data_IF_317625252006
#
_entry.id   IF_317625252006
#
_cell.length_a   1.000
_cell.length_b   1.000
_cell.length_c   1.000
_cell.angle_alpha   90.00
_cell.angle_beta   90.00
_cell.angle_gamma   90.00
#
_symmetry.space_group_name_H-M   'P 1'
#
loop_
_entity.id
_entity.type
_entity.pdbx_description
1 polymer ?
#
# COMPACT_ATOMS: atom_id res chain seq x y z
N UNK A 1 1.54 30.54 14.23
CA UNK A 1 1.94 29.77 14.49
C UNK A 1 1.58 29.02 14.32
N UNK A 2 1.43 29.91 14.27
CA UNK A 2 1.65 28.81 13.89
C UNK A 2 1.95 28.26 14.09
N UNK A 3 1.70 28.78 13.38
CA UNK A 3 1.66 28.42 13.57
C UNK A 3 1.73 27.33 13.39
N UNK A 4 1.48 28.09 12.91
CA UNK A 4 1.98 26.97 12.79
C UNK A 4 1.90 26.35 13.02
N UNK A 5 2.26 26.53 12.60
CA UNK A 5 2.14 25.73 12.80
C UNK A 5 2.50 24.79 13.32
N UNK A 6 2.62 25.55 12.98
CA UNK A 6 2.66 24.61 13.21
C UNK A 6 3.01 24.09 13.29
N UNK A 7 3.49 24.09 12.80
CA UNK A 7 3.40 23.50 13.09
C UNK A 7 3.76 22.79 13.60
N UNK A 8 3.91 22.91 13.41
CA UNK A 8 4.13 22.03 13.55
C UNK A 8 4.26 21.88 13.55
N UNK A 9 4.60 21.59 14.04
CA UNK A 9 4.87 21.04 14.04
C UNK A 9 5.06 20.05 14.80
N UNK A 10 5.26 20.61 14.70
CA UNK A 10 5.62 20.00 14.87
C UNK A 10 6.05 19.29 15.36
N UNK A 11 6.44 19.66 14.84
CA UNK A 11 6.78 18.65 15.49
C UNK A 11 6.79 17.89 15.57
N UNK A 12 5.92 18.01 15.28
CA UNK A 12 5.90 17.21 15.61
C UNK A 12 5.91 16.46 16.35
N UNK A 13 6.28 16.89 16.30
CA UNK A 13 6.27 15.71 16.79
C UNK A 13 5.14 14.75 17.05
N UNK A 14 5.44 13.52 16.99
CA UNK A 14 4.05 12.64 16.92
C UNK A 14 2.99 13.13 15.82
N UNK A 15 3.48 13.72 14.32
CA UNK A 15 3.09 13.60 13.39
C UNK A 15 3.49 12.74 12.32
N UNK A 16 2.62 12.05 12.18
CA UNK A 16 2.54 10.60 10.96
C UNK A 16 2.71 11.20 9.91
N UNK A 17 3.53 9.86 8.81
CA UNK A 17 3.37 10.26 7.18
C UNK A 17 1.78 10.09 7.47
N UNK A 18 1.28 10.59 5.80
CA UNK A 18 0.32 10.31 5.42
C UNK A 18 0.39 8.73 4.78
N UNK A 19 -0.20 7.48 5.41
CA UNK A 19 -0.28 5.99 4.71
C UNK A 19 -0.03 6.06 3.35
N UNK A 20 -0.83 6.71 2.72
CA UNK A 20 -1.32 6.66 1.19
C UNK A 20 -0.42 8.04 0.54
N UNK A 21 -0.09 7.28 -0.11
CA UNK A 21 1.52 8.77 -0.03
C UNK A 21 1.04 9.46 -1.51
N UNK A 22 0.42 8.69 -2.63
CA UNK A 22 0.10 9.16 -3.83
C UNK A 22 -0.44 8.19 -4.64
N UNK A 23 -1.50 8.48 -5.74
CA UNK A 23 -2.03 7.48 -6.49
C UNK A 23 -1.81 7.86 -7.77
N UNK A 24 -1.33 6.94 -8.56
CA UNK A 24 -1.51 7.71 -9.92
C UNK A 24 -2.00 6.38 -10.97
N UNK A 25 -2.99 6.71 -12.14
CA UNK A 25 -3.60 6.41 -13.24
C UNK A 25 -2.87 6.41 -14.28
N UNK A 26 -2.78 5.26 -15.14
CA UNK A 26 -1.90 4.97 -16.52
C UNK A 26 -2.48 3.85 -16.91
N UNK A 27 -3.42 3.76 -18.36
CA UNK A 27 -4.20 2.84 -19.27
C UNK A 27 -4.56 1.57 -18.24
N UNK A 28 -5.79 1.73 -17.61
CA UNK A 28 -5.63 0.79 -16.92
C UNK A 28 -5.09 0.20 -16.00
N UNK A 29 -4.20 0.53 -15.43
CA UNK A 29 -3.56 0.51 -14.34
C UNK A 29 -3.28 1.49 -12.94
N UNK A 30 -3.50 1.02 -12.21
CA UNK A 30 -3.54 2.00 -10.99
C UNK A 30 -2.52 1.77 -9.90
N UNK A 31 -1.65 2.89 -9.72
CA UNK A 31 -0.54 2.74 -9.30
C UNK A 31 -0.61 3.35 -7.28
N UNK A 32 -0.82 2.72 -6.06
CA UNK A 32 -0.89 3.24 -4.88
C UNK A 32 0.19 3.08 -4.18
N UNK A 33 0.99 4.45 -3.90
CA UNK A 33 2.05 4.19 -2.92
C UNK A 33 1.66 4.26 -1.84
N UNK A 34 2.13 3.71 -0.97
CA UNK A 34 1.93 3.51 0.50
C UNK A 34 3.33 4.09 1.51
N UNK A 35 3.44 4.30 2.38
CA UNK A 35 4.71 4.97 3.10
C UNK A 35 4.64 4.76 4.28
N UNK A 36 5.70 5.18 5.65
CA UNK A 36 5.90 4.75 6.41
C UNK A 36 5.05 3.70 7.45
N UNK A 37 4.72 3.51 8.53
CA UNK A 37 4.39 2.79 9.31
C UNK A 37 3.12 1.96 9.35
N UNK A 38 2.73 1.07 8.96
CA UNK A 38 1.03 0.67 8.44
C UNK A 38 0.55 0.23 9.49
N UNK A 39 -0.05 0.39 10.45
CA UNK A 39 -0.16 -0.32 11.59
C UNK A 39 -1.79 -0.22 12.17
N UNK A 40 -2.28 -0.85 13.09
CA UNK A 40 -3.83 -0.79 13.21
C UNK A 40 -4.31 0.60 13.38
N UNK A 41 -3.61 1.96 13.64
CA UNK A 41 -3.73 3.23 13.82
C UNK A 41 -3.95 3.42 12.98
N UNK A 42 -3.64 3.59 11.60
CA UNK A 42 -3.81 4.09 10.26
C UNK A 42 -4.36 3.09 9.22
N UNK A 43 -4.79 2.06 9.59
CA UNK A 43 -5.00 0.30 8.48
C UNK A 43 -6.30 1.14 7.58
N UNK A 44 -6.99 1.79 8.12
CA UNK A 44 -8.71 1.84 7.88
C UNK A 44 -8.36 2.59 6.65
N UNK A 45 -7.16 3.82 6.77
CA UNK A 45 -7.00 5.03 6.28
C UNK A 45 -6.24 4.47 5.07
N UNK A 46 -5.84 3.08 4.66
CA UNK A 46 -5.46 2.55 3.86
C UNK A 46 -6.54 1.54 2.94
N UNK A 47 -7.21 1.14 3.86
CA UNK A 47 -8.36 0.35 3.59
C UNK A 47 -9.28 1.23 2.62
N UNK A 48 -10.10 2.12 3.19
CA UNK A 48 -11.03 3.05 2.35
C UNK A 48 -10.43 3.52 0.77
N UNK A 49 -8.68 3.75 0.81
CA UNK A 49 -8.38 4.07 -0.42
C UNK A 49 -8.18 2.89 -0.99
N UNK A 50 -7.79 1.84 -0.88
CA UNK A 50 -7.56 1.02 -1.86
C UNK A 50 -8.93 0.38 -2.13
N UNK A 51 -10.31 -0.09 -1.22
CA UNK A 51 -11.33 -0.19 -1.79
C UNK A 51 -11.96 1.11 -2.60
N UNK A 52 -11.84 2.20 -2.79
CA UNK A 52 -12.42 2.93 -3.92
C UNK A 52 -11.43 2.93 -5.03
N UNK A 53 -9.83 2.41 -4.69
CA UNK A 53 -9.63 2.15 -6.13
C UNK A 53 -10.18 0.91 -6.69
N UNK A 54 -10.65 0.00 -5.88
CA UNK A 54 -10.79 -1.68 -6.02
C UNK A 54 -12.39 -1.41 -6.99
N UNK A 55 -13.23 -0.19 -6.64
CA UNK A 55 -14.88 0.15 -7.11
C UNK A 55 -14.49 0.52 -8.30
N UNK A 56 -13.15 1.03 -8.74
CA UNK A 56 -12.96 1.65 -9.87
C UNK A 56 -12.54 0.41 -11.19
N UNK A 57 -12.72 -1.09 -10.74
CA UNK A 57 -12.14 -1.78 -11.52
C UNK A 57 -11.12 -1.79 -12.61
N UNK A 58 -10.04 -1.28 -11.94
CA UNK A 58 -8.81 -1.51 -12.79
C UNK A 58 -8.19 -3.00 -13.27
N UNK A 59 -7.44 -2.89 -14.64
CA UNK A 59 -7.12 -3.84 -15.06
C UNK A 59 -5.90 -4.50 -14.14
N UNK A 60 -5.24 -3.37 -13.65
CA UNK A 60 -4.33 -4.06 -12.31
C UNK A 60 -4.40 -2.72 -11.04
N UNK A 61 -4.27 -3.23 -10.06
CA UNK A 61 -3.52 -2.44 -8.76
C UNK A 61 -2.39 -3.17 -8.36
N UNK A 62 -1.83 -1.69 -8.32
CA UNK A 62 -0.23 -2.19 -7.59
C UNK A 62 -0.35 -0.99 -6.59
N UNK A 63 0.09 -2.07 -5.15
CA UNK A 63 0.46 -1.18 -4.10
C UNK A 63 2.21 -1.44 -4.26
N UNK A 64 2.40 0.18 -4.25
CA UNK A 64 4.26 -0.07 -4.09
C UNK A 64 4.76 0.54 -2.69
N UNK A 65 5.14 -0.27 -2.12
CA UNK A 65 5.52 -0.77 -1.08
C UNK A 65 7.17 -0.20 -0.54
N UNK A 66 7.63 0.84 -1.63
CA UNK A 66 8.92 0.87 -1.71
C UNK A 66 9.15 2.22 -0.11
N UNK A 67 8.19 3.02 0.14
CA UNK A 67 8.07 3.57 1.15
C UNK A 67 8.01 3.29 2.33
N UNK A 68 7.29 1.97 2.64
CA UNK A 68 6.62 1.51 3.68
C UNK A 68 8.13 0.95 4.51
N UNK A 69 8.16 1.34 5.85
CA UNK A 69 9.06 1.08 6.57
C UNK A 69 8.61 -0.20 8.17
N UNK A 70 7.63 -0.62 8.00
CA UNK A 70 6.60 -1.56 8.91
C UNK A 70 5.26 -1.53 8.47
N UNK A 71 5.05 -2.87 8.75
CA UNK A 71 3.44 -3.56 7.97
C UNK A 71 3.19 -4.56 9.30
N UNK A 72 2.16 -4.12 10.19
CA UNK A 72 1.93 -5.40 11.11
C UNK A 72 0.80 -6.00 10.27
N UNK A 73 0.11 -6.88 11.01
CA UNK A 73 -0.86 -7.75 11.01
C UNK A 73 -2.51 -7.28 10.63
N UNK A 74 -2.78 -6.49 11.17
CA UNK A 74 -3.89 -5.48 10.92
C UNK A 74 -4.06 -4.82 9.26
N UNK A 75 -2.83 -3.75 8.94
CA UNK A 75 -2.37 -3.46 7.84
C UNK A 75 -2.34 -4.74 6.59
N UNK A 76 -1.76 -5.88 6.84
CA UNK A 76 -1.65 -7.26 6.59
C UNK A 76 -3.16 -7.56 5.53
N UNK A 77 -3.80 -7.59 7.00
CA UNK A 77 -5.13 -7.87 6.94
C UNK A 77 -5.93 -7.41 5.87
N UNK A 78 -5.95 -5.56 5.89
CA UNK A 78 -6.13 -4.62 4.64
C UNK A 78 -6.06 -5.20 3.47
N UNK A 79 -4.82 -4.97 2.76
CA UNK A 79 -4.37 -6.35 1.33
C UNK A 79 -5.00 -7.19 1.16
N UNK A 80 -5.05 -8.39 2.22
CA UNK A 80 -5.78 -9.18 1.38
C UNK A 80 -7.39 -8.79 1.40
N UNK A 81 -7.93 -8.24 2.24
CA UNK A 81 -9.51 -7.94 1.86
C UNK A 81 -9.52 -6.84 0.69
N UNK A 82 -8.14 -6.20 0.28
CA UNK A 82 -8.09 -5.05 -1.11
C UNK A 82 -8.23 -5.76 -2.20
N UNK A 83 -7.66 -7.10 -2.31
CA UNK A 83 -7.47 -7.81 -3.34
C UNK A 83 -8.90 -8.97 -3.60
N UNK A 84 -9.47 -9.65 -2.14
CA UNK A 84 -10.63 -10.02 -2.77
C UNK A 84 -11.69 -8.92 -3.12
N UNK A 85 -11.70 -8.00 -2.72
CA UNK A 85 -12.56 -6.60 -3.89
C UNK A 85 -12.12 -6.28 -4.73
N UNK A 86 -10.96 -6.58 -5.60
CA UNK A 86 -10.96 -6.69 -6.70
C UNK A 86 -11.08 -7.21 -8.12
N UNK A 87 -11.83 -6.90 -8.49
CA UNK A 87 -12.58 -8.04 -9.50
C UNK A 87 -11.56 -8.86 -10.15
N UNK A 88 -10.82 -8.39 -10.71
CA UNK A 88 -9.72 -9.42 -11.46
C UNK A 88 -8.27 -9.41 -10.25
N UNK A 89 -8.31 -10.42 -9.51
CA UNK A 89 -7.71 -10.57 -8.30
C UNK A 89 -6.14 -10.54 -8.69
N UNK A 90 -6.04 -11.61 -9.77
CA UNK A 90 -4.83 -11.65 -10.67
C UNK A 90 -3.68 -9.85 -10.70
N UNK A 91 -4.67 -9.13 -10.92
CA UNK A 91 -4.46 -7.61 -10.99
C UNK A 91 -3.59 -6.66 -9.64
N UNK A 92 -3.78 -7.62 -9.01
CA UNK A 92 -3.47 -6.90 -7.39
C UNK A 92 -1.95 -7.27 -6.92
N UNK A 93 -1.05 -6.33 -7.30
CA UNK A 93 0.06 -6.56 -7.24
C UNK A 93 1.09 -5.91 -5.89
N UNK A 94 1.52 -6.88 -5.24
CA UNK A 94 2.52 -6.04 -4.58
C UNK A 94 3.77 -5.56 -4.90
N UNK A 95 3.91 -4.38 -5.24
CA UNK A 95 5.78 -4.01 -5.67
C UNK A 95 6.97 -3.30 -4.75
N UNK A 96 7.94 -3.86 -4.92
CA UNK A 96 9.00 -3.34 -4.16
C UNK A 96 8.96 -3.31 -2.96
N UNK A 97 8.76 -4.15 -1.89
CA UNK A 97 8.94 -4.34 -0.04
C UNK A 97 10.12 -4.36 -0.38
N UNK A 98 10.35 -3.66 0.80
CA UNK A 98 11.79 -3.16 1.76
C UNK A 98 11.75 -4.65 2.34
N UNK A 99 12.99 -4.76 3.15
CA UNK A 99 13.34 -5.58 3.80
C UNK A 99 12.39 -6.11 4.67
N UNK A 100 12.07 -5.25 5.44
CA UNK A 100 11.32 -5.40 6.78
C UNK A 100 9.72 -5.53 6.33
N UNK A 101 8.96 -5.08 5.33
CA UNK A 101 7.70 -5.90 4.47
C UNK A 101 7.97 -7.18 3.89
N UNK A 102 9.05 -7.48 3.53
CA UNK A 102 9.52 -8.84 2.79
C UNK A 102 9.32 -9.71 4.09
N UNK A 103 9.93 -9.16 5.09
CA UNK A 103 10.41 -10.60 6.22
C UNK A 103 8.38 -10.75 6.39
N UNK A 104 7.91 -9.38 6.79
CA UNK A 104 6.53 -10.06 7.37
C UNK A 104 5.86 -10.67 6.18
N UNK A 105 5.93 -10.62 5.10
CA UNK A 105 5.28 -11.48 4.03
C UNK A 105 5.67 -12.67 3.95
N UNK A 106 6.88 -12.97 4.18
CA UNK A 106 7.34 -14.73 4.55
C UNK A 106 6.75 -14.97 5.66
N UNK A 107 7.18 -14.47 6.98
CA UNK A 107 6.91 -14.85 7.85
C UNK A 107 5.32 -15.47 8.35
N UNK A 108 4.27 -14.85 7.70
CA UNK A 108 2.94 -14.90 7.75
C UNK A 108 2.29 -15.86 6.71
N UNK A 109 3.39 -16.21 5.64
CA UNK A 109 3.07 -16.91 4.65
C UNK A 109 2.51 -16.20 3.41
N UNK A 110 2.06 -14.81 3.47
CA UNK A 110 1.32 -14.17 2.36
C UNK A 110 2.20 -13.61 0.94
N UNK A 111 3.59 -14.11 1.43
CA UNK A 111 4.69 -13.48 -0.39
C UNK A 111 4.16 -15.13 -0.89
N UNK A 112 3.19 -15.97 -0.90
CA UNK A 112 2.95 -17.38 -1.84
C UNK A 112 1.15 -16.49 -1.79
N UNK A 113 0.63 -15.84 -1.16
CA UNK A 113 -0.54 -15.62 -1.68
C UNK A 113 -0.69 -14.17 -2.64
N UNK A 114 0.10 -13.45 -2.37
CA UNK A 114 0.08 -11.80 -3.17
C UNK A 114 1.00 -12.54 -4.54
N UNK A 115 1.16 -11.78 -5.46
CA UNK A 115 2.17 -11.47 -6.85
C UNK A 115 2.88 -10.29 -5.70
N UNK A 116 3.99 -10.80 -5.72
CA UNK A 116 5.21 -9.95 -5.09
C UNK A 116 5.94 -9.27 -6.20
N UNK A 117 6.34 -8.43 -6.94
CA UNK A 117 7.52 -7.67 -7.47
C UNK A 117 8.65 -7.23 -6.93
N UNK A 118 9.58 -7.40 -7.11
CA UNK A 118 10.79 -6.59 -6.94
C UNK A 118 10.97 -5.15 -7.36
N UNK A 119 10.19 -4.44 -8.32
CA UNK A 119 10.69 -3.52 -9.12
C UNK A 119 8.91 -2.97 -8.99
N UNK A 120 8.57 -1.71 -8.94
CA UNK A 120 7.19 -1.08 -9.52
C UNK A 120 7.55 -1.24 -11.12
N UNK A 121 8.31 -1.29 -12.23
CA UNK A 121 8.14 -1.59 -13.75
C UNK A 121 8.35 -2.94 -13.58
N UNK A 122 8.62 -4.20 -12.69
CA UNK A 122 8.03 -5.59 -12.95
C UNK A 122 6.82 -5.61 -12.74
N UNK A 123 5.87 -5.16 -11.81
CA UNK A 123 4.46 -5.46 -11.14
C UNK A 123 3.55 -4.80 -12.63
N UNK A 124 4.02 -3.42 -13.27
CA UNK A 124 3.34 -2.74 -14.33
C UNK A 124 3.68 -3.83 -15.38
N UNK A 125 4.68 -4.36 -15.82
CA UNK A 125 4.79 -5.24 -17.22
C UNK A 125 4.44 -5.98 -16.84
N UNK A 126 3.79 -7.09 -15.48
CA UNK A 126 3.57 -8.34 -15.35
C UNK A 126 2.15 -8.66 -16.35
N UNK A 127 2.00 -10.00 -16.83
CA UNK A 127 0.67 -10.45 -16.89
C UNK A 127 -0.01 -10.71 -16.06
N UNK A 128 -1.45 -9.93 -16.34
CA UNK A 128 -2.50 -10.25 -15.27
C UNK A 128 -3.69 -10.66 -15.84
#
# INVERSE_FOLDING_TARGET
MADGTDAADDGTSGIREDPVAGISRNDGAVVVSLAGELDLYNAHEVRDALLELCAESPDRLVVDLSAVRFIDSTALGVLIEARTKLENRRGFLLAAPGLETRRALEISGLDRHFAVHDSLDSALAASV
#
